data_IF_002139843419
#
_entry.id   IF_002139843419
#
_cell.length_a   1.000
_cell.length_b   1.000
_cell.length_c   1.000
_cell.angle_alpha   90.00
_cell.angle_beta   90.00
_cell.angle_gamma   90.00
#
_symmetry.space_group_name_H-M   'P 1'
#
loop_
_entity.id
_entity.type
_entity.pdbx_description
1 polymer ?
#
# COMPACT_ATOMS: atom_id res chain seq x y z
N UNK A 1 -7.43 -0.67 21.46
CA UNK A 1 -8.06 0.49 20.28
C UNK A 1 -7.19 0.86 19.08
N UNK A 2 -7.08 0.47 18.27
CA UNK A 2 -6.51 1.18 17.34
C UNK A 2 -7.57 1.18 15.78
N UNK A 3 -8.28 2.67 16.32
CA UNK A 3 -8.51 2.89 14.64
C UNK A 3 -7.73 3.58 13.94
N UNK A 4 -7.29 2.91 13.49
CA UNK A 4 -6.32 3.02 11.91
C UNK A 4 -7.47 3.56 10.74
N UNK A 5 -7.97 4.85 11.11
CA UNK A 5 -9.00 5.30 10.00
C UNK A 5 -7.69 5.64 8.67
N UNK A 6 -7.79 4.53 8.00
CA UNK A 6 -6.97 5.03 7.07
C UNK A 6 -8.27 5.41 5.58
N UNK A 7 -7.40 6.60 5.96
CA UNK A 7 -8.17 7.75 5.44
C UNK A 7 -7.10 8.33 4.56
N UNK A 8 -7.19 7.35 3.53
CA UNK A 8 -6.70 7.34 2.18
C UNK A 8 -7.20 8.42 1.60
N UNK A 9 -6.79 9.47 1.09
CA UNK A 9 -7.27 10.64 0.15
C UNK A 9 -8.35 10.61 -0.88
N UNK A 10 -9.24 10.18 -0.41
CA UNK A 10 -10.78 9.90 -2.11
C UNK A 10 -10.69 11.19 -2.66
N UNK A 11 -10.72 10.70 -3.83
CA UNK A 11 -10.64 12.13 -4.88
C UNK A 11 -10.58 11.41 -5.87
N UNK A 12 -10.67 12.48 -7.14
CA UNK A 12 -10.16 12.09 -8.60
C UNK A 12 -9.16 12.80 -8.70
N UNK A 13 -8.21 12.32 -9.78
CA UNK A 13 -7.15 12.93 -9.98
C UNK A 13 -7.43 14.12 -10.73
N UNK A 14 -7.16 15.72 -10.51
CA UNK A 14 -7.43 16.60 -11.36
C UNK A 14 -6.22 17.48 -11.89
N UNK A 15 -5.94 18.50 -13.03
CA UNK A 15 -5.44 19.49 -13.33
C UNK A 15 -4.92 19.83 -11.83
N UNK A 16 -3.51 20.94 -11.98
CA UNK A 16 -3.77 21.69 -10.75
C UNK A 16 -3.83 22.92 -11.48
N UNK A 17 -5.46 23.34 -10.67
CA UNK A 17 -6.01 24.47 -10.38
C UNK A 17 -5.21 25.13 -9.40
N UNK A 18 -5.56 26.84 -9.16
CA UNK A 18 -5.57 27.57 -8.02
C UNK A 18 -5.99 26.88 -6.30
N UNK A 19 -7.51 26.47 -6.73
CA UNK A 19 -7.86 25.99 -5.39
C UNK A 19 -7.13 24.59 -5.30
N UNK A 20 -6.73 23.32 -6.34
CA UNK A 20 -6.22 22.35 -6.02
C UNK A 20 -4.75 22.30 -5.47
N UNK A 21 -3.89 23.55 -5.75
CA UNK A 21 -2.71 23.82 -5.53
C UNK A 21 -3.28 24.52 -3.97
N UNK A 22 -4.02 25.26 -3.37
CA UNK A 22 -3.87 25.12 -2.28
C UNK A 22 -4.13 24.20 -1.50
N UNK A 23 -5.20 23.10 -1.81
CA UNK A 23 -5.58 21.71 -1.27
C UNK A 23 -4.16 21.46 -1.26
N UNK A 24 -3.70 20.73 -2.46
CA UNK A 24 -2.62 19.80 -2.25
C UNK A 24 -1.19 20.34 -1.49
N UNK A 25 -1.30 21.70 -1.19
CA UNK A 25 -0.19 21.76 0.17
C UNK A 25 -0.46 22.07 0.97
N UNK A 26 -2.18 21.87 1.60
CA UNK A 26 -2.43 21.61 2.78
C UNK A 26 -2.54 20.07 3.13
N UNK A 27 -2.96 19.43 2.34
CA UNK A 27 -2.85 18.20 2.16
C UNK A 27 -1.47 17.22 2.29
N UNK A 28 -0.32 17.86 1.72
CA UNK A 28 1.23 17.42 1.85
C UNK A 28 1.47 17.98 3.12
N UNK A 29 1.22 19.26 3.73
CA UNK A 29 0.82 19.38 5.16
C UNK A 29 1.25 18.52 6.28
N UNK A 30 -0.59 17.84 6.15
CA UNK A 30 -1.12 17.13 7.08
C UNK A 30 -0.30 15.94 7.04
N UNK A 31 -0.60 15.23 5.60
CA UNK A 31 0.51 13.98 5.69
C UNK A 31 1.70 13.78 6.27
N UNK A 32 2.58 15.13 5.89
CA UNK A 32 4.27 14.89 6.90
C UNK A 32 4.00 15.01 8.07
N UNK A 33 2.94 15.48 8.36
CA UNK A 33 2.98 15.58 9.88
C UNK A 33 2.00 14.30 10.76
N UNK A 34 1.50 13.39 9.74
CA UNK A 34 0.94 12.13 10.13
C UNK A 34 1.76 11.10 9.93
N UNK A 35 2.94 11.31 8.96
CA UNK A 35 3.93 10.41 8.56
C UNK A 35 5.30 10.57 10.05
N UNK A 36 5.04 11.64 10.72
CA UNK A 36 6.11 12.17 11.32
C UNK A 36 6.01 12.97 12.57
N UNK A 37 4.61 11.65 13.51
CA UNK A 37 4.07 12.60 14.79
C UNK A 37 4.84 13.17 15.91
N UNK A 38 6.55 12.63 15.93
CA UNK A 38 7.28 12.80 16.87
C UNK A 38 7.86 13.60 16.12
N UNK A 39 8.06 14.42 15.33
CA UNK A 39 8.79 15.34 14.89
C UNK A 39 7.91 17.19 15.00
N UNK A 40 8.87 18.07 15.25
CA UNK A 40 8.01 19.50 15.80
C UNK A 40 8.37 20.09 14.28
N UNK A 41 6.97 19.41 13.55
CA UNK A 41 6.72 19.86 12.08
C UNK A 41 5.66 21.15 11.84
N UNK A 42 6.23 22.73 11.71
CA UNK A 42 5.40 23.81 11.39
C UNK A 42 4.25 23.53 10.13
N UNK A 43 2.98 23.22 10.02
CA UNK A 43 2.52 22.89 8.85
C UNK A 43 2.58 24.20 7.88
N UNK A 44 1.83 25.19 8.14
CA UNK A 44 2.41 26.73 7.11
C UNK A 44 3.52 26.50 6.76
N UNK A 45 5.07 26.65 7.57
CA UNK A 45 6.03 26.45 6.59
C UNK A 45 6.07 25.14 5.75
N UNK A 46 5.10 24.24 5.97
CA UNK A 46 5.59 23.06 5.02
C UNK A 46 4.67 23.38 3.58
N UNK A 47 3.40 24.53 3.83
CA UNK A 47 2.93 24.79 2.95
C UNK A 47 3.50 25.79 1.89
N UNK A 48 3.75 26.67 2.76
CA UNK A 48 4.58 27.78 1.88
C UNK A 48 5.63 27.19 1.21
N UNK A 49 6.32 25.83 1.77
CA UNK A 49 7.49 24.93 0.76
C UNK A 49 6.96 24.71 -0.08
N UNK A 50 5.72 23.87 -0.19
CA UNK A 50 4.86 23.53 -1.23
C UNK A 50 4.97 24.30 -2.20
N UNK A 51 4.11 26.12 -1.85
CA UNK A 51 4.14 26.64 -3.06
C UNK A 51 5.13 27.21 -3.82
N UNK A 52 6.06 27.48 -3.25
CA UNK A 52 7.53 27.61 -3.37
C UNK A 52 8.13 26.54 -4.35
N UNK A 53 7.47 25.61 -4.54
CA UNK A 53 7.93 24.03 -5.24
C UNK A 53 7.27 24.42 -6.38
N UNK A 54 5.95 24.78 -6.12
CA UNK A 54 5.18 24.38 -7.12
C UNK A 54 5.31 25.82 -8.50
N UNK A 55 5.26 26.73 -7.70
CA UNK A 55 5.99 27.83 -8.23
C UNK A 55 7.17 27.60 -9.17
N UNK A 56 8.13 27.25 -8.81
CA UNK A 56 9.72 26.78 -9.55
C UNK A 56 9.43 25.82 -10.30
N UNK A 57 8.31 24.50 -10.36
CA UNK A 57 8.09 23.69 -11.17
C UNK A 57 7.57 23.95 -12.48
N UNK A 58 7.04 25.46 -12.35
CA UNK A 58 5.70 25.66 -12.87
C UNK A 58 6.81 26.77 -14.35
N UNK A 59 8.58 27.33 -13.79
CA UNK A 59 9.12 28.34 -14.51
C UNK A 59 10.04 27.22 -15.03
N UNK A 60 10.76 26.54 -14.46
CA UNK A 60 11.75 25.67 -14.81
C UNK A 60 11.32 24.38 -14.65
N UNK A 61 10.93 23.25 -15.68
CA UNK A 61 10.47 21.95 -15.69
C UNK A 61 11.87 21.49 -15.68
N UNK A 62 12.04 21.09 -14.46
CA UNK A 62 13.41 20.40 -14.21
C UNK A 62 14.28 19.38 -15.71
N UNK A 63 15.54 19.93 -15.81
CA UNK A 63 16.12 18.68 -17.23
C UNK A 63 16.09 17.44 -17.10
N UNK A 64 16.08 16.70 -15.94
CA UNK A 64 15.77 15.42 -15.74
C UNK A 64 14.41 14.50 -16.53
N UNK A 65 13.36 15.44 -16.57
CA UNK A 65 12.22 15.34 -17.01
C UNK A 65 12.42 15.42 -18.50
N UNK A 66 13.30 15.59 -19.06
CA UNK A 66 13.45 15.33 -20.53
C UNK A 66 13.92 14.15 -20.96
N UNK A 67 14.50 13.26 -20.44
CA UNK A 67 15.03 12.29 -20.67
C UNK A 67 14.05 11.06 -20.19
N UNK A 68 12.73 11.37 -19.67
CA UNK A 68 11.75 10.63 -19.00
C UNK A 68 10.81 10.35 -19.91
N UNK A 69 11.33 9.75 -20.85
CA UNK A 69 10.24 9.17 -22.13
C UNK A 69 9.36 8.14 -20.81
N UNK A 70 8.21 7.80 -20.88
CA UNK A 70 7.31 7.41 -19.98
C UNK A 70 6.90 6.16 -20.49
N UNK A 71 7.57 5.65 -19.45
CA UNK A 71 7.65 3.90 -19.06
C UNK A 71 6.62 3.77 -18.36
N UNK A 72 5.65 4.70 -18.09
CA UNK A 72 4.20 4.32 -17.73
C UNK A 72 3.27 5.49 -18.21
N UNK A 73 2.67 5.42 -19.31
CA UNK A 73 1.75 5.79 -19.97
C UNK A 73 0.15 5.06 -20.06
N UNK A 74 -0.32 5.00 -18.88
CA UNK A 74 -1.48 5.02 -18.70
C UNK A 74 -2.44 6.00 -17.79
N UNK A 75 -2.64 7.08 -18.27
CA UNK A 75 -3.36 7.97 -17.77
C UNK A 75 -3.22 9.28 -18.66
N UNK A 76 -3.76 9.13 -20.19
CA UNK A 76 -4.10 10.23 -20.92
C UNK A 76 -5.41 10.46 -21.35
N UNK A 77 -6.63 10.53 -20.89
CA UNK A 77 -7.56 10.80 -21.48
C UNK A 77 -7.89 12.12 -21.78
N UNK A 78 -8.05 13.23 -22.15
CA UNK A 78 -8.85 14.25 -23.11
C UNK A 78 -9.09 15.59 -21.32
N UNK A 79 -7.68 15.90 -21.35
CA UNK A 79 -8.05 17.65 -20.27
C UNK A 79 -7.62 17.92 -21.85
N UNK A 80 -8.37 19.77 -21.87
CA UNK A 80 -7.89 20.53 -22.87
C UNK A 80 -6.15 20.51 -22.63
N UNK A 81 -5.79 20.96 -24.17
CA UNK A 81 -4.38 21.27 -24.04
C UNK A 81 -4.09 22.54 -23.41
N UNK A 82 -2.98 22.58 -22.95
CA UNK A 82 -2.44 23.84 -21.85
C UNK A 82 -1.83 23.54 -20.47
N UNK A 83 -1.27 22.08 -20.20
CA UNK A 83 -0.07 22.21 -18.90
C UNK A 83 0.42 20.48 -18.98
N UNK A 84 1.76 20.52 -18.69
CA UNK A 84 2.06 19.13 -18.18
C UNK A 84 1.83 18.98 -17.63
N UNK A 85 1.24 17.17 -17.16
CA UNK A 85 0.97 16.67 -15.94
C UNK A 85 2.49 17.10 -14.74
N UNK A 86 1.52 17.69 -13.73
CA UNK A 86 2.91 18.01 -12.49
C UNK A 86 3.09 16.36 -12.15
N UNK A 87 4.91 16.43 -12.21
CA UNK A 87 5.44 15.44 -11.99
C UNK A 87 5.50 15.39 -10.07
N UNK A 88 4.91 14.53 -10.17
CA UNK A 88 4.46 14.55 -8.37
C UNK A 88 5.79 13.91 -7.78
N UNK A 89 6.91 13.00 -7.96
CA UNK A 89 8.07 12.85 -7.61
C UNK A 89 8.75 14.17 -7.51
N UNK A 90 9.34 14.79 -8.52
CA UNK A 90 9.93 16.31 -8.79
C UNK A 90 9.42 16.72 -7.34
N UNK A 91 7.96 16.86 -7.57
CA UNK A 91 7.52 17.59 -6.26
C UNK A 91 7.75 17.08 -4.92
N UNK A 92 7.42 16.11 -4.44
CA UNK A 92 7.71 15.57 -3.38
C UNK A 92 9.30 15.69 -2.64
N UNK A 93 10.20 15.24 -3.76
CA UNK A 93 11.81 15.37 -3.63
C UNK A 93 11.96 16.31 -3.56
N UNK A 94 11.46 17.24 -4.11
CA UNK A 94 12.27 19.00 -4.12
C UNK A 94 11.49 19.72 -2.65
N UNK A 95 10.21 19.43 -1.66
CA UNK A 95 9.37 19.59 -1.10
C UNK A 95 10.50 18.76 0.29
N UNK A 96 10.89 17.51 0.19
CA UNK A 96 11.47 17.12 1.26
C UNK A 96 12.81 17.32 1.57
N UNK A 97 13.43 17.51 0.32
CA UNK A 97 15.24 18.54 0.26
C UNK A 97 15.04 19.89 1.02
N UNK A 98 14.16 20.73 1.18
CA UNK A 98 14.16 21.79 1.22
C UNK A 98 13.78 21.24 2.81
N UNK A 99 12.53 20.46 2.86
CA UNK A 99 12.32 20.41 4.53
C UNK A 99 13.57 20.08 5.61
N UNK A 100 14.14 18.90 4.81
CA UNK A 100 15.52 18.37 5.67
C UNK A 100 16.52 19.08 5.82
N UNK A 101 17.02 20.45 5.39
CA UNK A 101 17.54 21.54 5.87
C UNK A 101 17.21 22.20 7.29
N UNK A 102 15.78 21.86 7.99
CA UNK A 102 15.37 22.28 9.10
C UNK A 102 14.95 21.13 9.73
N UNK A 103 14.38 20.38 9.34
CA UNK A 103 14.13 18.53 9.62
C UNK A 103 15.11 17.49 9.73
N UNK A 104 16.27 17.17 10.03
CA UNK A 104 16.78 15.86 9.14
C UNK A 104 16.75 14.57 9.16
N UNK A 105 15.88 14.50 9.79
CA UNK A 105 15.67 13.22 10.38
C UNK A 105 14.52 12.72 9.40
N UNK A 106 13.54 13.48 8.52
CA UNK A 106 13.04 13.27 7.24
C UNK A 106 13.91 12.39 6.22
N UNK A 107 13.61 11.20 6.05
CA UNK A 107 14.14 10.49 4.57
C UNK A 107 13.54 10.44 3.65
N UNK A 108 13.95 10.76 2.25
CA UNK A 108 12.87 10.56 1.62
C UNK A 108 13.32 9.01 1.02
N UNK A 109 14.04 8.32 1.96
CA UNK A 109 14.39 6.59 1.53
C UNK A 109 13.14 6.00 2.46
N UNK A 110 11.95 6.50 3.16
CA UNK A 110 11.28 5.63 3.42
C UNK A 110 9.72 6.37 3.08
N UNK A 111 9.73 7.12 1.65
CA UNK A 111 9.09 6.51 0.56
C UNK A 111 8.89 6.28 -0.50
N UNK A 112 7.73 5.64 -1.27
CA UNK A 112 7.30 4.74 -2.03
C UNK A 112 7.93 5.51 -3.41
N UNK A 113 9.34 5.64 -3.49
CA UNK A 113 10.11 5.96 -4.84
C UNK A 113 11.46 5.06 -5.17
N UNK A 114 11.39 5.30 -6.60
CA UNK A 114 12.51 4.62 -6.84
C UNK A 114 14.13 5.39 -6.59
N UNK A 115 14.93 4.38 -5.98
CA UNK A 115 15.91 4.89 -5.58
C UNK A 115 16.68 6.17 -6.42
N UNK A 116 16.55 5.65 -7.89
CA UNK A 116 17.92 6.34 -8.44
C UNK A 116 17.19 7.66 -8.42
N UNK A 117 15.69 7.85 -8.53
CA UNK A 117 15.13 9.30 -8.50
C UNK A 117 15.61 9.70 -6.78
N UNK A 118 15.47 9.12 -6.12
CA UNK A 118 15.68 9.94 -4.80
C UNK A 118 17.28 10.13 -4.88
N UNK A 119 18.24 9.50 -5.81
CA UNK A 119 19.48 9.37 -5.76
C UNK A 119 19.96 10.74 -6.52
N UNK A 120 19.31 10.96 -7.53
CA UNK A 120 19.63 12.26 -8.41
C UNK A 120 19.11 13.32 -8.16
N UNK A 121 17.77 13.74 -7.46
CA UNK A 121 17.16 14.68 -6.81
C UNK A 121 18.03 15.04 -5.54
N UNK A 122 18.43 13.96 -4.85
CA UNK A 122 18.45 14.26 -3.49
C UNK A 122 20.23 13.62 -2.97
N UNK A 123 21.36 14.08 -4.36
CA UNK A 123 22.75 13.65 -4.08
C UNK A 123 23.40 13.94 -2.45
N UNK A 124 23.96 12.66 -2.01
CA UNK A 124 24.35 12.61 -0.85
C UNK A 124 23.24 12.38 0.79
N UNK A 125 22.20 12.04 -0.02
CA UNK A 125 21.17 11.79 1.34
C UNK A 125 21.81 9.69 1.44
N UNK A 126 22.15 9.43 2.68
CA UNK A 126 22.29 7.84 2.78
C UNK A 126 21.65 7.01 2.80
N UNK A 127 20.87 5.92 2.20
CA UNK A 127 20.14 5.13 1.96
C UNK A 127 19.30 4.31 3.38
N UNK A 128 19.97 4.45 4.23
CA UNK A 128 19.57 3.56 5.69
C UNK A 128 19.16 5.28 6.71
N UNK A 129 17.41 5.18 6.59
CA UNK A 129 16.85 6.19 7.09
C UNK A 129 17.12 5.81 8.88
N UNK A 130 17.25 6.90 9.47
CA UNK A 130 17.19 6.54 10.76
C UNK A 130 15.48 6.12 11.66
N UNK A 131 16.05 5.44 12.36
CA UNK A 131 15.09 4.30 12.75
C UNK A 131 13.68 5.59 13.43
N UNK A 132 12.37 5.02 12.90
CA UNK A 132 11.14 5.60 13.28
C UNK A 132 11.31 5.46 14.89
N UNK A 133 10.70 6.41 15.74
CA UNK A 133 10.45 6.85 17.09
C UNK A 133 8.83 7.00 17.74
N UNK A 134 8.37 5.51 18.07
CA UNK A 134 6.95 5.80 19.07
C UNK A 134 6.02 5.23 17.85
N UNK A 135 4.82 5.87 18.42
CA UNK A 135 3.53 5.28 17.53
C UNK A 135 3.86 5.60 16.18
N UNK A 136 2.96 4.97 15.35
CA UNK A 136 2.83 5.02 14.11
C UNK A 136 1.67 5.99 13.63
N UNK A 137 0.85 7.05 12.78
CA UNK A 137 -0.01 7.12 12.24
C UNK A 137 -0.35 6.44 10.67
N UNK A 138 1.15 6.94 10.32
CA UNK A 138 0.96 6.50 8.30
C UNK A 138 2.07 5.31 8.20
N UNK A 139 1.67 4.10 7.93
CA UNK A 139 2.48 3.29 7.67
C UNK A 139 3.91 3.88 6.63
N UNK A 140 5.10 3.63 6.73
CA UNK A 140 6.10 4.01 5.80
C UNK A 140 6.16 2.40 4.77
N UNK A 141 6.42 2.70 3.65
CA UNK A 141 6.92 3.23 2.56
C UNK A 141 5.70 4.22 2.37
N UNK A 142 6.04 5.54 2.61
CA UNK A 142 4.88 6.72 1.91
C UNK A 142 4.47 6.77 0.60
N UNK A 143 3.54 6.62 0.69
CA UNK A 143 2.89 6.94 -1.01
C UNK A 143 2.70 8.46 -1.75
N UNK A 144 3.12 8.99 -2.19
CA UNK A 144 3.01 10.27 -2.94
C UNK A 144 1.69 10.65 -3.55
N UNK A 145 1.63 11.92 -3.23
CA UNK A 145 0.13 12.74 -3.50
C UNK A 145 -0.02 13.71 -4.32
N UNK A 146 -0.76 13.30 -5.30
CA UNK A 146 -1.13 14.26 -6.47
C UNK A 146 -2.19 15.14 -6.24
N UNK A 147 -1.98 15.91 -7.22
CA UNK A 147 -4.02 16.98 -7.79
C UNK A 147 -4.51 16.10 -7.77
N UNK A 148 -5.39 16.43 -6.59
CA UNK A 148 -6.77 16.00 -6.58
C UNK A 148 -7.79 16.46 -6.37
N UNK A 149 -9.28 16.01 -6.71
CA UNK A 149 -10.25 17.06 -5.79
C UNK A 149 -10.98 15.93 -4.88
N UNK A 150 -11.84 16.42 -4.02
CA UNK A 150 -12.66 15.93 -3.07
C UNK A 150 -13.63 15.19 -3.83
N UNK A 151 -14.71 14.03 -3.53
CA UNK A 151 -16.13 13.58 -4.29
C UNK A 151 -17.08 14.83 -3.68
N UNK A 152 -17.85 14.72 -5.03
CA UNK A 152 -19.09 15.45 -4.78
C UNK A 152 -19.77 14.86 -3.86
N UNK A 153 -20.97 15.97 -3.60
CA UNK A 153 -22.19 15.11 -2.27
C UNK A 153 -22.91 14.19 -3.43
N UNK A 154 -23.14 14.64 -5.05
CA UNK A 154 -23.63 13.51 -5.07
C UNK A 154 -23.10 12.54 -6.14
N UNK A 155 -21.66 12.21 -5.79
CA UNK A 155 -20.51 11.14 -5.97
C UNK A 155 -20.58 10.33 -4.51
N UNK A 156 -20.76 10.94 -3.91
CA UNK A 156 -21.11 10.20 -2.41
C UNK A 156 -22.14 8.92 -2.34
N UNK A 157 -23.19 10.14 -3.05
CA UNK A 157 -24.86 9.98 -3.29
C UNK A 157 -24.61 8.26 -3.68
N UNK A 158 -24.04 8.47 -4.92
CA UNK A 158 -23.77 7.40 -5.78
C UNK A 158 -22.45 6.35 -6.19
N UNK A 159 -21.53 6.68 -5.65
CA UNK A 159 -20.33 5.76 -6.00
C UNK A 159 -20.35 4.67 -4.79
N UNK A 160 -19.76 3.22 -5.24
CA UNK A 160 -19.43 2.55 -3.72
C UNK A 160 -18.57 3.10 -2.88
N UNK A 161 -18.20 3.70 -1.76
CA UNK A 161 -17.42 2.86 -0.77
C UNK A 161 -16.51 1.93 -0.78
N UNK A 162 -15.01 2.32 -1.08
CA UNK A 162 -14.20 1.26 -1.09
C UNK A 162 -13.71 1.43 0.09
N UNK A 163 -13.20 0.65 0.78
CA UNK A 163 -12.80 0.60 1.96
C UNK A 163 -11.13 -0.56 2.01
N UNK A 164 -10.09 -0.44 2.01
CA UNK A 164 -9.12 -1.06 2.21
C UNK A 164 -7.91 -1.02 2.85
N UNK A 165 -8.00 -2.06 4.10
CA UNK A 165 -6.75 -1.94 4.71
C UNK A 165 -6.33 -3.55 4.98
N UNK A 166 -5.16 -4.09 5.12
CA UNK A 166 -4.49 -5.64 5.32
C UNK A 166 -5.60 -5.74 6.42
N UNK A 167 -5.53 -5.11 8.00
CA UNK A 167 -6.13 -5.46 8.96
C UNK A 167 -7.33 -5.27 8.77
N UNK A 168 -8.35 -5.03 7.74
CA UNK A 168 -9.73 -5.17 7.59
C UNK A 168 -10.07 -6.50 7.53
N UNK A 169 -9.51 -7.34 7.62
CA UNK A 169 -9.02 -9.40 7.57
C UNK A 169 -10.12 -9.37 9.07
N UNK A 170 -9.61 -8.73 10.16
CA UNK A 170 -9.87 -8.61 11.45
C UNK A 170 -11.38 -7.74 11.58
N UNK A 171 -11.58 -6.72 10.87
CA UNK A 171 -12.84 -5.70 10.95
C UNK A 171 -14.17 -6.23 10.25
N UNK A 172 -14.44 -6.75 9.77
CA UNK A 172 -15.45 -7.15 8.71
C UNK A 172 -16.82 -6.63 9.85
N UNK A 173 -16.93 -7.73 11.07
CA UNK A 173 -18.32 -7.07 11.93
C UNK A 173 -17.84 -5.85 12.70
N UNK A 174 -16.91 -5.16 12.60
CA UNK A 174 -16.88 -3.76 12.84
C UNK A 174 -17.46 -3.01 11.52
N UNK A 175 -16.61 -3.48 10.72
CA UNK A 175 -17.22 -2.48 9.54
C UNK A 175 -18.87 -2.34 9.04
N UNK A 176 -19.37 -3.97 9.07
CA UNK A 176 -21.07 -4.21 9.27
C UNK A 176 -21.68 -3.56 10.57
N UNK A 177 -21.04 -3.60 11.52
CA UNK A 177 -21.73 -2.22 12.46
C UNK A 177 -21.42 -1.11 12.25
N UNK A 178 -20.39 -0.36 11.74
CA UNK A 178 -20.33 0.71 11.58
C UNK A 178 -21.17 1.68 10.32
N UNK A 179 -21.45 0.71 9.12
CA UNK A 179 -22.22 0.57 8.41
C UNK A 179 -23.82 -0.13 8.34
N UNK A 180 -24.73 0.24 8.84
CA UNK A 180 -25.37 -0.83 9.30
C UNK A 180 -26.97 -0.99 8.09
N UNK A 181 -26.58 0.13 7.16
CA UNK A 181 -27.90 1.00 5.80
C UNK A 181 -27.50 0.07 4.79
N UNK A 182 -25.19 -0.27 4.90
CA UNK A 182 -24.74 -0.33 3.82
C UNK A 182 -24.89 -1.83 3.51
N UNK A 183 -25.09 -1.74 1.97
CA UNK A 183 -24.85 -3.27 1.31
C UNK A 183 -23.58 -3.80 1.50
N UNK A 184 -22.85 -4.42 2.02
CA UNK A 184 -21.37 -4.81 2.51
C UNK A 184 -20.89 -5.67 1.57
N UNK A 185 -20.47 -5.50 0.36
CA UNK A 185 -19.36 -6.56 -0.71
C UNK A 185 -17.95 -6.45 -0.38
N UNK A 186 -17.79 -8.00 -0.08
CA UNK A 186 -16.41 -8.29 0.21
C UNK A 186 -15.63 -8.97 -1.40
N UNK A 187 -14.25 -7.71 -1.64
CA UNK A 187 -13.69 -8.19 -2.70
C UNK A 187 -12.66 -9.22 -1.87
N UNK A 188 -12.80 -10.23 -1.67
CA UNK A 188 -11.55 -11.30 -1.11
C UNK A 188 -10.01 -11.08 -1.95
N UNK A 189 -9.14 -10.38 -1.99
CA UNK A 189 -8.17 -10.68 -2.40
C UNK A 189 -7.10 -11.95 -2.27
N UNK A 190 -6.57 -12.46 -2.97
CA UNK A 190 -5.65 -13.71 -2.38
C UNK A 190 -4.50 -14.00 -3.17
N UNK A 191 -3.41 -15.06 -2.49
CA UNK A 191 -2.28 -15.32 -3.28
C UNK A 191 -2.03 -16.19 -2.67
N UNK A 192 -0.90 -17.44 -3.70
CA UNK A 192 -0.08 -18.59 -2.83
C UNK A 192 0.30 -18.39 -1.68
N UNK A 193 0.41 -19.19 -0.72
CA UNK A 193 1.04 -18.59 0.88
C UNK A 193 2.26 -18.68 0.35
N UNK A 194 3.25 -20.12 -0.46
CA UNK A 194 4.74 -19.33 -0.61
C UNK A 194 5.08 -18.15 -1.05
N UNK A 195 4.57 -17.57 -2.11
CA UNK A 195 4.77 -16.19 -2.33
C UNK A 195 3.87 -15.17 -1.67
N UNK A 196 2.96 -15.71 -0.97
CA UNK A 196 2.96 -14.32 0.14
C UNK A 196 3.62 -14.39 1.33
N UNK A 197 3.68 -15.31 2.43
CA UNK A 197 4.55 -15.93 3.07
C UNK A 197 6.07 -14.93 3.03
N UNK A 198 6.90 -15.26 1.47
CA UNK A 198 8.16 -14.93 0.93
C UNK A 198 7.97 -13.38 0.98
N UNK A 199 6.70 -12.62 0.58
CA UNK A 199 6.41 -11.28 0.40
C UNK A 199 6.50 -10.53 1.74
N UNK A 200 5.95 -11.20 3.08
CA UNK A 200 5.86 -11.03 4.58
C UNK A 200 7.60 -10.57 4.69
N UNK A 201 8.19 -12.42 5.11
CA UNK A 201 9.73 -11.84 5.02
C UNK A 201 9.95 -10.93 4.25
N UNK A 202 10.39 -10.26 2.93
CA UNK A 202 11.18 -9.64 2.92
C UNK A 202 10.66 -8.23 2.81
N UNK A 203 9.10 -7.93 3.30
CA UNK A 203 8.90 -6.64 4.01
C UNK A 203 8.90 -6.05 5.41
N UNK A 204 9.09 -7.49 6.39
CA UNK A 204 9.80 -7.63 7.66
C UNK A 204 11.23 -7.28 7.50
N UNK A 205 12.17 -7.53 6.63
CA UNK A 205 13.33 -7.34 6.66
C UNK A 205 13.37 -5.40 6.11
N UNK A 206 12.52 -5.25 5.29
CA UNK A 206 12.88 -4.55 4.50
C UNK A 206 12.58 -2.84 5.46
N UNK A 207 12.81 -1.64 5.08
CA UNK A 207 13.16 -0.96 5.66
C UNK A 207 11.79 0.40 5.70
N UNK A 208 10.99 -0.49 6.01
CA UNK A 208 9.35 0.07 6.27
C UNK A 208 8.43 -1.00 6.35
N UNK A 209 7.27 -0.77 6.32
CA UNK A 209 6.24 -1.59 7.05
C UNK A 209 5.93 -1.08 8.20
N UNK A 210 6.33 -0.62 9.20
CA UNK A 210 6.23 -0.47 10.64
C UNK A 210 5.03 0.15 10.56
N UNK A 211 4.44 -0.75 11.87
CA UNK A 211 2.98 -0.46 11.62
C UNK A 211 2.71 -0.29 13.64
N UNK A 212 3.15 -0.89 14.21
CA UNK A 212 2.76 -1.22 15.99
C UNK A 212 4.48 -1.31 16.74
N UNK A 213 4.11 -0.02 17.13
CA UNK A 213 4.95 0.14 18.01
C UNK A 213 4.75 -0.81 19.73
N UNK A 214 5.59 -1.46 20.02
CA UNK A 214 5.75 -2.18 21.41
C UNK A 214 6.92 -1.51 21.94
N UNK A 215 6.47 -1.48 23.23
CA UNK A 215 6.65 -0.90 24.29
C UNK A 215 8.15 -1.84 25.02
N UNK A 216 8.16 -3.13 24.69
CA UNK A 216 9.38 -3.85 24.37
C UNK A 216 9.65 -4.58 23.21
N UNK A 217 11.25 -4.71 22.76
CA UNK A 217 12.03 -4.81 21.57
C UNK A 217 11.39 -6.36 21.82
N UNK A 218 11.04 -6.97 20.23
CA UNK A 218 10.71 -8.49 19.99
C UNK A 218 11.70 -8.92 19.75
N UNK A 219 11.98 -10.03 19.84
CA UNK A 219 12.79 -11.28 19.97
C UNK A 219 12.57 -12.03 18.62
N UNK A 220 11.62 -12.21 17.60
CA UNK A 220 11.52 -12.69 16.56
C UNK A 220 13.13 -13.60 15.61
N UNK A 221 13.14 -14.16 15.77
CA UNK A 221 14.79 -14.76 14.68
C UNK A 221 15.01 -14.48 13.23
N UNK A 222 16.08 -13.91 13.61
CA UNK A 222 16.34 -13.60 11.32
C UNK A 222 15.31 -12.18 11.48
N UNK A 223 14.71 -11.27 12.46
CA UNK A 223 14.64 -10.06 12.22
C UNK A 223 15.18 -9.55 13.55
N UNK A 224 14.97 -9.64 14.47
CA UNK A 224 15.90 -8.85 15.14
C UNK A 224 17.37 -8.65 15.35
N UNK A 225 18.15 -9.93 14.48
CA UNK A 225 19.40 -9.90 14.51
C UNK A 225 19.75 -9.54 13.22
N UNK A 226 19.10 -8.81 12.30
CA UNK A 226 19.13 -8.70 10.98
C UNK A 226 18.64 -6.97 10.87
N UNK A 227 17.61 -6.84 11.70
CA UNK A 227 16.82 -4.92 11.76
C UNK A 227 16.92 -4.74 13.59
N UNK A 228 18.18 -4.36 13.95
CA UNK A 228 18.09 -4.50 15.48
C UNK A 228 17.20 -3.15 16.06
N UNK A 229 17.64 -1.98 14.76
CA UNK A 229 16.79 -0.80 15.28
C UNK A 229 15.83 -1.19 14.92
N UNK A 230 14.77 -1.88 14.57
CA UNK A 230 13.43 -1.81 13.89
C UNK A 230 12.79 -2.79 14.95
N UNK A 231 13.57 -3.70 15.95
CA UNK A 231 13.26 -4.77 17.10
C UNK A 231 11.52 -4.20 17.66
N UNK A 232 11.83 -2.60 18.01
CA UNK A 232 10.42 -1.99 18.49
C UNK A 232 8.84 -2.31 17.82
N UNK A 233 8.74 -2.30 16.28
CA UNK A 233 7.93 -1.97 15.53
C UNK A 233 7.73 -4.14 15.28
N UNK A 234 6.20 -4.47 15.38
CA UNK A 234 5.49 -5.40 15.13
C UNK A 234 5.13 -4.90 13.59
N UNK A 235 5.35 -5.69 12.50
CA UNK A 235 5.42 -4.98 10.58
C UNK A 235 3.57 -5.83 10.27
N UNK A 236 3.15 -4.78 9.72
CA UNK A 236 2.07 -5.25 8.77
C UNK A 236 0.70 -5.02 9.91
N UNK A 237 -0.12 -5.99 9.48
CA UNK A 237 -1.27 -6.07 10.60
C UNK A 237 -0.92 -7.24 12.07
N UNK A 238 -1.35 -6.92 12.69
CA UNK A 238 -1.39 -7.54 14.34
C UNK A 238 -2.56 -8.53 14.52
N UNK A 239 -2.14 -9.40 14.29
CA UNK A 239 -3.48 -10.61 14.35
C UNK A 239 -3.54 -10.73 15.85
N UNK A 240 -4.79 -11.12 16.17
CA UNK A 240 -5.29 -11.66 17.74
C UNK A 240 -4.34 -12.69 17.97
N UNK A 241 -3.39 -12.81 19.33
CA UNK A 241 -2.36 -13.77 20.01
C UNK A 241 -1.11 -13.49 19.46
N UNK A 242 -1.07 -12.15 18.76
CA UNK A 242 0.58 -11.95 17.86
C UNK A 242 1.82 -11.82 19.43
N UNK A 243 1.40 -11.99 20.71
CA UNK A 243 2.66 -11.80 22.02
C UNK A 243 2.85 -13.38 21.89
N UNK A 244 2.17 -14.18 21.42
CA UNK A 244 3.21 -15.54 21.71
C UNK A 244 3.62 -15.94 20.33
N UNK A 245 4.07 -15.46 19.35
CA UNK A 245 4.91 -15.43 18.50
C UNK A 245 6.12 -14.23 18.26
N UNK A 246 6.16 -13.40 19.36
CA UNK A 246 7.90 -12.12 19.20
C UNK A 246 8.92 -13.15 19.73
N UNK A 247 8.94 -14.30 19.98
CA UNK A 247 10.48 -15.25 19.95
C UNK A 247 10.32 -16.04 18.52
N UNK A 248 9.29 -16.39 17.90
CA UNK A 248 9.51 -17.51 16.18
C UNK A 248 10.50 -16.92 15.96
N UNK A 249 10.66 -17.62 14.48
CA UNK A 249 11.59 -17.75 13.94
C UNK A 249 10.59 -17.01 13.01
N UNK A 250 11.03 -15.86 12.07
CA UNK A 250 10.27 -15.25 11.15
C UNK A 250 9.45 -15.85 10.05
N UNK A 251 10.09 -16.70 9.38
CA UNK A 251 8.83 -17.53 8.80
C UNK A 251 7.87 -18.02 9.59
N UNK A 252 8.17 -18.66 10.56
CA UNK A 252 6.60 -18.96 11.35
C UNK A 252 5.67 -17.69 11.70
N UNK A 253 6.29 -16.43 11.91
CA UNK A 253 5.30 -15.22 12.15
C UNK A 253 4.54 -15.16 10.83
N UNK A 254 5.41 -14.54 9.52
CA UNK A 254 4.62 -14.39 8.61
C UNK A 254 4.31 -15.18 7.91
N UNK A 255 4.08 -16.72 8.38
CA UNK A 255 2.81 -17.62 8.45
C UNK A 255 1.92 -17.62 8.99
N UNK A 256 2.03 -17.16 10.71
CA UNK A 256 1.00 -16.34 11.20
C UNK A 256 -0.08 -15.78 10.99
N UNK A 257 1.02 -14.55 10.26
CA UNK A 257 -0.02 -13.62 9.81
C UNK A 257 -0.99 -13.90 8.63
N UNK A 258 -0.26 -14.19 7.49
CA UNK A 258 -1.01 -14.83 6.56
C UNK A 258 -2.26 -15.89 6.89
N UNK A 259 -1.60 -16.23 7.47
CA UNK A 259 -3.14 -17.47 8.06
C UNK A 259 -3.82 -17.06 8.82
N UNK A 260 -3.72 -16.00 9.87
CA UNK A 260 -4.58 -15.61 10.74
C UNK A 260 -5.75 -14.34 9.57
N UNK A 261 -4.79 -13.67 8.91
CA UNK A 261 -6.04 -12.81 7.97
C UNK A 261 -6.87 -13.53 6.78
N UNK A 262 -6.43 -14.68 6.59
CA UNK A 262 -7.26 -15.33 6.19
C UNK A 262 -8.35 -16.50 6.32
N UNK A 263 -8.28 -16.46 7.67
CA UNK A 263 -8.77 -17.43 8.69
C UNK A 263 -9.88 -16.53 9.21
N UNK A 264 -9.54 -15.39 9.45
CA UNK A 264 -10.51 -14.26 9.98
C UNK A 264 -11.81 -14.04 8.53
N UNK A 265 -10.90 -13.73 7.79
CA UNK A 265 -12.25 -13.75 6.60
C UNK A 265 -13.15 -14.85 6.45
N UNK A 266 -12.37 -16.07 6.36
CA UNK A 266 -13.55 -17.43 5.94
C UNK A 266 -14.24 -17.80 7.04
N UNK A 267 -13.54 -17.51 8.79
CA UNK A 267 -14.66 -18.26 9.47
C UNK A 267 -15.90 -16.80 9.36
N UNK A 268 -15.68 -15.38 9.26
CA UNK A 268 -16.72 -14.61 9.73
C UNK A 268 -17.56 -14.83 7.83
N UNK A 269 -17.05 -15.21 6.95
CA UNK A 269 -18.18 -16.22 5.55
C UNK A 269 -18.60 -16.52 6.17
N UNK A 270 -18.24 -18.07 6.66
CA UNK A 270 -18.85 -19.51 7.44
C UNK A 270 -20.13 -19.04 8.32
N UNK A 271 -20.20 -17.91 8.91
CA UNK A 271 -20.55 -17.21 9.88
C UNK A 271 -22.14 -16.55 9.38
N UNK A 272 -21.84 -15.75 8.00
CA UNK A 272 -22.34 -14.91 6.83
C UNK A 272 -22.84 -15.97 5.61
N UNK A 273 -23.69 -16.54 5.47
CA UNK A 273 -24.15 -17.38 4.39
C UNK A 273 -24.58 -16.22 3.48
N UNK A 274 -25.46 -15.88 3.76
CA UNK A 274 -26.20 -15.32 2.94
C UNK A 274 -25.64 -14.10 2.10
N UNK A 275 -23.96 -13.65 2.58
CA UNK A 275 -23.16 -12.41 2.14
C UNK A 275 -22.71 -13.38 0.47
N UNK A 276 -22.53 -14.59 0.20
CA UNK A 276 -22.16 -15.46 -0.90
C UNK A 276 -23.34 -16.29 -1.42
N UNK A 277 -24.71 -16.17 -0.85
CA UNK A 277 -26.19 -16.46 -1.65
C UNK A 277 -26.30 -15.15 -2.77
N UNK A 278 -26.46 -14.27 -2.03
CA UNK A 278 -26.55 -12.88 -2.56
C UNK A 278 -25.68 -12.45 -4.09
N UNK A 279 -24.80 -13.01 -3.83
CA UNK A 279 -23.23 -12.69 -4.51
C UNK A 279 -22.96 -11.52 -4.42
N UNK A 280 -22.53 -11.16 -3.06
CA UNK A 280 -22.02 -10.22 -2.42
C UNK A 280 -20.13 -10.76 -1.92
N UNK A 281 -19.94 -11.25 -2.37
CA UNK A 281 -18.49 -12.13 -2.16
C UNK A 281 -17.27 -12.24 -3.38
N UNK A 282 -16.96 -11.39 -3.92
CA UNK A 282 -15.94 -11.95 -5.46
C UNK A 282 -14.61 -12.03 -4.78
N UNK A 283 -13.84 -13.74 -5.01
CA UNK A 283 -12.66 -14.01 -4.37
C UNK A 283 -11.65 -13.46 -5.90
N UNK A 284 -10.32 -13.14 -5.81
CA UNK A 284 -9.82 -12.48 -6.62
C UNK A 284 -8.48 -13.18 -6.49
N UNK A 285 -7.26 -13.68 -7.01
CA UNK A 285 -5.95 -14.49 -6.97
C UNK A 285 -5.31 -13.04 -7.71
N UNK A 286 -4.32 -12.97 -6.54
CA UNK A 286 -3.12 -12.24 -7.23
C UNK A 286 -2.02 -12.23 -8.47
N UNK A 287 -2.40 -13.62 -9.10
CA UNK A 287 -1.66 -14.46 -10.17
C UNK A 287 -2.76 -13.62 -11.14
N UNK A 288 -3.64 -13.69 -10.91
CA UNK A 288 -5.11 -12.97 -12.68
C UNK A 288 -4.31 -11.88 -12.64
N UNK A 289 -4.06 -10.84 -11.36
CA UNK A 289 -4.02 -9.34 -11.43
C UNK A 289 -2.96 -9.11 -11.84
N UNK A 290 -1.84 -9.84 -11.85
CA UNK A 290 0.01 -9.94 -12.18
C UNK A 290 0.23 -10.53 -13.67
N UNK A 291 -0.50 -11.37 -13.77
CA UNK A 291 -1.00 -12.43 -14.65
C UNK A 291 -0.61 -11.81 -16.32
N UNK A 292 -0.31 -12.61 -17.30
CA UNK A 292 -0.52 -11.94 -18.84
C UNK A 292 -1.99 -11.14 -18.82
N UNK A 293 -1.92 -10.43 -20.07
CA UNK A 293 -3.11 -9.40 -20.32
C UNK A 293 -4.34 -9.63 -20.33
N UNK A 294 -4.32 -11.14 -20.98
CA UNK A 294 -5.57 -11.73 -21.37
C UNK A 294 -6.07 -12.16 -20.51
N UNK A 295 -5.36 -12.52 -19.09
CA UNK A 295 -5.54 -13.03 -17.69
C UNK A 295 -6.30 -11.94 -16.99
N UNK A 296 -5.58 -11.05 -16.90
CA UNK A 296 -5.92 -9.59 -16.26
C UNK A 296 -7.04 -8.91 -16.86
N UNK A 297 -7.09 -8.94 -17.83
CA UNK A 297 -8.58 -8.45 -18.70
C UNK A 297 -9.87 -9.13 -18.35
N UNK A 298 -9.96 -10.20 -18.51
CA UNK A 298 -10.39 -11.47 -17.99
C UNK A 298 -11.18 -11.17 -16.35
N UNK A 299 -9.82 -10.98 -15.45
CA UNK A 299 -10.31 -10.84 -13.78
C UNK A 299 -11.04 -9.04 -13.41
N UNK A 300 -10.31 -8.34 -14.05
CA UNK A 300 -11.22 -7.08 -14.29
C UNK A 300 -12.27 -7.17 -14.64
N UNK A 301 -12.90 -7.37 -16.19
CA UNK A 301 -13.47 -7.47 -16.86
C UNK A 301 -15.06 -8.49 -15.79
N UNK A 302 -14.64 -9.42 -15.38
CA UNK A 302 -15.47 -10.31 -14.11
C UNK A 302 -15.36 -9.31 -12.46
N UNK A 303 -14.56 -8.45 -12.04
CA UNK A 303 -14.85 -7.72 -10.97
C UNK A 303 -15.79 -6.74 -11.79
N UNK A 304 -15.62 -6.01 -12.67
CA UNK A 304 -16.71 -5.15 -13.20
C UNK A 304 -17.72 -5.15 -13.98
N UNK A 305 -18.33 -6.55 -14.28
CA UNK A 305 -19.62 -7.37 -13.89
C UNK A 305 -20.40 -7.45 -12.32
N UNK A 306 -19.55 -7.85 -11.49
CA UNK A 306 -19.46 -7.84 -10.17
C UNK A 306 -19.91 -6.77 -9.75
N UNK A 307 -19.28 -5.42 -9.46
CA UNK A 307 -19.15 -4.30 -9.61
C UNK A 307 -20.26 -3.24 -10.11
N UNK A 308 -21.09 -3.93 -11.05
CA UNK A 308 -22.29 -3.45 -11.94
C UNK A 308 -21.63 -2.15 -12.83
N UNK A 309 -20.41 -1.93 -12.92
CA UNK A 309 -19.40 -1.26 -13.36
C UNK A 309 -18.55 -1.45 -14.37
N UNK A 310 -18.19 -1.47 -15.52
CA UNK A 310 -17.44 -2.07 -16.67
C UNK A 310 -16.36 -0.93 -16.23
N UNK A 311 -15.16 -2.19 -16.45
CA UNK A 311 -13.74 -1.58 -16.43
C UNK A 311 -13.55 -0.43 -17.69
N UNK A 312 -13.40 0.62 -17.68
CA UNK A 312 -12.82 1.53 -19.22
C UNK A 312 -11.89 2.58 -18.88
N UNK A 313 -11.85 3.46 -19.15
CA UNK A 313 -10.90 4.14 -19.62
C UNK A 313 -9.46 4.26 -19.34
N UNK A 314 -8.97 5.16 -18.28
CA UNK A 314 -7.96 5.06 -17.89
C UNK A 314 -7.35 3.61 -17.29
N UNK A 315 -8.74 3.16 -16.25
CA UNK A 315 -8.48 1.69 -15.50
C UNK A 315 -8.43 0.53 -16.55
N UNK A 316 -8.92 0.52 -17.48
CA UNK A 316 -8.63 -0.41 -18.63
C UNK A 316 -7.22 -0.31 -19.17
N UNK A 317 -7.02 1.34 -19.79
CA UNK A 317 -5.62 0.87 -20.06
C UNK A 317 -4.44 0.43 -18.89
N UNK A 318 -4.70 0.98 -17.78
CA UNK A 318 -3.65 0.00 -16.64
C UNK A 318 -3.59 -1.55 -16.71
N UNK A 319 -4.57 -1.81 -16.88
CA UNK A 319 -4.76 -3.45 -17.26
C UNK A 319 -4.14 -4.06 -18.07
N UNK A 320 -4.31 -3.22 -19.50
CA UNK A 320 -3.70 -3.69 -20.40
C UNK A 320 -1.61 -3.56 -20.17
N UNK A 321 -1.92 -2.62 -19.79
CA UNK A 321 -0.18 -2.10 -19.84
C UNK A 321 0.13 -2.76 -18.31
N UNK A 322 -0.29 -3.27 -17.76
CA UNK A 322 -0.06 -3.89 -16.23
C UNK A 322 -0.14 -2.98 -14.93
N UNK A 323 -0.34 -3.05 -14.07
CA UNK A 323 -0.55 -2.45 -12.86
C UNK A 323 0.77 -1.89 -12.31
N UNK A 324 1.19 -0.98 -11.99
CA UNK A 324 2.30 -0.59 -11.37
C UNK A 324 2.09 -0.74 -10.37
N UNK A 325 3.54 -1.70 -9.51
CA UNK A 325 3.75 -1.50 -8.23
C UNK A 325 3.42 -0.36 -7.30
N UNK A 326 2.79 -0.41 -6.29
CA UNK A 326 2.78 0.40 -4.80
C UNK A 326 3.38 -0.47 -3.61
N UNK A 327 4.52 0.11 -3.15
CA UNK A 327 4.57 -0.57 -1.68
C UNK A 327 5.28 -2.12 -1.77
N UNK A 328 5.52 -1.82 -2.94
CA UNK A 328 6.76 -3.56 -3.59
C UNK A 328 7.98 -3.18 -2.97
N UNK A 329 8.93 -4.41 -2.19
CA UNK A 329 10.20 -3.94 -2.14
C UNK A 329 10.90 -4.84 -3.17
N UNK A 330 10.28 -5.18 -4.37
CA UNK A 330 10.81 -5.50 -5.37
C UNK A 330 9.72 -5.74 -6.50
N UNK A 331 9.79 -5.78 -8.17
CA UNK A 331 9.17 -6.12 -8.25
C UNK A 331 8.25 -7.60 -8.93
N UNK A 332 6.93 -7.79 -9.00
CA UNK A 332 6.56 -9.04 -9.13
C UNK A 332 7.01 -10.19 -9.97
N UNK A 333 7.73 -10.93 -9.21
CA UNK A 333 8.36 -12.33 -10.26
C UNK A 333 8.11 -13.68 -9.72
N UNK A 334 7.84 -14.18 -10.69
CA UNK A 334 7.07 -15.96 -10.69
C UNK A 334 8.29 -16.55 -10.00
N UNK A 335 8.02 -17.52 -9.04
CA UNK A 335 8.69 -18.80 -8.58
C UNK A 335 9.86 -18.14 -7.59
N UNK A 336 9.94 -16.50 -6.91
CA UNK A 336 10.53 -15.73 -6.42
C UNK A 336 10.92 -16.31 -4.92
N UNK A 337 9.75 -17.25 -4.61
CA UNK A 337 10.18 -17.68 -2.94
C UNK A 337 10.83 -18.92 -2.94
N UNK A 338 11.15 -19.26 -4.22
CA UNK A 338 12.09 -20.72 -4.55
C UNK A 338 13.59 -20.25 -3.71
N UNK A 339 14.22 -18.71 -3.76
CA UNK A 339 15.09 -18.82 -3.12
C UNK A 339 15.10 -18.50 -1.48
N UNK A 340 14.35 -19.03 -1.34
CA UNK A 340 13.92 -19.47 0.56
C UNK A 340 13.11 -20.52 0.37
N UNK A 341 13.34 -21.53 -0.10
CA UNK A 341 12.41 -22.81 -0.39
C UNK A 341 12.52 -23.56 0.61
N UNK A 342 13.83 -23.66 1.36
CA UNK A 342 13.82 -24.52 2.47
C UNK A 342 13.72 -23.76 3.85
N UNK A 343 13.90 -22.55 3.98
CA UNK A 343 13.70 -21.67 5.27
C UNK A 343 12.09 -21.22 5.15
N UNK A 344 11.32 -22.03 4.67
CA UNK A 344 9.75 -21.96 3.71
C UNK A 344 9.21 -23.02 4.17
N UNK A 345 10.03 -23.91 4.25
CA UNK A 345 9.72 -25.46 4.08
C UNK A 345 8.57 -25.98 4.84
N UNK A 346 8.94 -25.74 6.33
CA UNK A 346 8.20 -25.95 7.76
C UNK A 346 6.87 -25.41 7.63
N UNK A 347 6.93 -24.16 7.88
CA UNK A 347 5.78 -23.01 7.63
C UNK A 347 4.91 -23.53 6.84
N UNK A 348 5.28 -23.95 5.98
CA UNK A 348 4.54 -24.16 4.15
C UNK A 348 4.05 -25.65 4.41
N UNK A 349 4.05 -26.80 4.79
CA UNK A 349 4.23 -27.97 5.78
C UNK A 349 3.38 -27.92 6.62
N UNK A 350 2.66 -26.65 7.55
CA UNK A 350 1.84 -26.31 7.99
C UNK A 350 0.65 -26.69 7.79
N UNK A 351 -0.04 -27.86 8.78
CA UNK A 351 -1.49 -28.05 8.63
C UNK A 351 -2.23 -27.58 8.10
N UNK A 352 -2.24 -25.97 9.30
CA UNK A 352 -3.44 -25.29 9.26
C UNK A 352 -2.94 -24.22 8.57
N UNK A 353 -1.68 -24.13 7.25
CA UNK A 353 -1.26 -22.93 6.22
C UNK A 353 -2.36 -24.10 5.28
N UNK A 354 -1.84 -25.35 5.08
CA UNK A 354 -2.41 -26.15 4.02
C UNK A 354 -3.71 -26.23 3.65
N UNK A 355 -4.26 -26.19 5.10
CA UNK A 355 -6.11 -26.02 5.10
C UNK A 355 -6.48 -25.02 4.74
N UNK A 356 -5.86 -23.83 5.08
CA UNK A 356 -6.44 -22.76 4.67
C UNK A 356 -5.97 -22.03 2.90
N UNK A 357 -5.03 -22.73 2.61
CA UNK A 357 -4.42 -22.74 1.27
C UNK A 357 -5.27 -23.68 0.45
N UNK A 358 -5.75 -24.65 0.52
CA UNK A 358 -6.90 -25.22 0.20
C UNK A 358 -8.59 -25.00 -0.08
N UNK A 359 -9.12 -24.19 0.83
CA UNK A 359 -10.25 -23.61 1.04
C UNK A 359 -10.34 -22.09 0.00
N UNK A 360 -8.72 -21.55 -0.12
CA UNK A 360 -8.43 -20.85 -0.93
C UNK A 360 -8.47 -20.87 -2.84
N UNK A 361 -8.15 -22.22 -2.90
CA UNK A 361 -8.14 -22.85 -4.30
C UNK A 361 -6.53 -23.12 -4.64
N UNK A 362 -5.50 -22.95 -3.49
CA UNK A 362 -4.38 -23.60 -3.69
C UNK A 362 -3.83 -24.67 -2.90
N UNK A 363 -4.98 -25.69 -2.88
CA UNK A 363 -4.60 -27.02 -2.61
C UNK A 363 -3.81 -27.76 -3.50
N UNK A 364 -3.23 -27.84 -4.65
CA UNK A 364 -2.10 -28.10 -5.64
C UNK A 364 -0.62 -26.84 -4.89
N UNK A 365 -0.24 -27.76 -4.57
CA UNK A 365 1.56 -27.07 -4.76
C UNK A 365 2.02 -26.53 -5.71
N UNK A 366 1.72 -27.63 -7.06
CA UNK A 366 2.62 -27.65 -8.16
C UNK A 366 2.29 -26.05 -8.94
N UNK A 367 0.79 -25.59 -8.49
CA UNK A 367 0.23 -24.30 -9.29
C UNK A 367 1.02 -23.13 -8.10
N UNK A 368 1.92 -23.30 -7.29
CA UNK A 368 2.49 -21.77 -6.69
C UNK A 368 3.69 -21.60 -7.22
N UNK A 369 3.54 -20.82 -8.28
CA UNK A 369 4.65 -19.99 -9.28
C UNK A 369 4.85 -18.67 -9.23
#
# INVERSE_FOLDING_TARGET
>A
RELLLDMMVGGRPVPLTDEVRQRLATDIAWRLIAQWPHLDIDPDRVIDTVHRVLARLEVDPDPASRDAAPRHAASRHAAPRDAAPLDTVALHLSVLGRLRRWVPSISPWRYDVDPRRIADFLPGVGESPAPLQGPILEEPPFVLVGPRRRPTDDELARLPLVIKAPSNAYRLSFLQALFPRARLRILHLTRNPAASINGLVDGWLYRGFHAHWLDRPLRIRGYADARPRDARYWKFDLPPGWQAWTHRPLSEVCGFQWRSAHEHVLRWLDAHPEVERRGDLFRMRFEDVVGPPERRIAAFDALGAWLGRPVHGAMRQAVLAGLPPIMSTSPPRKRRWYARAEQLADVLADPAILSVAERLGYGDRDTWI
#
